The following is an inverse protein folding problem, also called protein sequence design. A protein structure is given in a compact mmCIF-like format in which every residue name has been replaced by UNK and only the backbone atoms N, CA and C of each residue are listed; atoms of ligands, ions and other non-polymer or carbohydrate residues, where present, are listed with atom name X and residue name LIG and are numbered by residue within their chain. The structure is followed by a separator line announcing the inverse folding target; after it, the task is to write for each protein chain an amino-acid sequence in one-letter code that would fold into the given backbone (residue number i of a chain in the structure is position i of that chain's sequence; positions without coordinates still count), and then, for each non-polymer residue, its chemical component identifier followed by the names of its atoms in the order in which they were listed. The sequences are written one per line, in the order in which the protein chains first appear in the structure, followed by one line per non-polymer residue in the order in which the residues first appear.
data_IF_474248440780
#
_entry.id   IF_474248440780
#
_cell.length_a   1.000
_cell.length_b   1.000
_cell.length_c   1.000
_cell.angle_alpha   90.00
_cell.angle_beta   90.00
_cell.angle_gamma   90.00
#
_symmetry.space_group_name_H-M   'P 1'
#
loop_
_entity.id
_entity.type
_entity.pdbx_description
1 polymer ?
#
# COMPACT_ATOMS: atom_id res chain seq x y z
N UNK A 1 -0.22 -82.71 47.76
CA UNK A 1 1.02 -82.21 48.19
C UNK A 1 1.63 -81.23 46.66
N UNK A 2 1.95 -80.17 46.92
CA UNK A 2 2.33 -79.13 46.04
C UNK A 2 1.97 -77.72 45.57
N UNK A 3 1.88 -76.97 46.66
CA UNK A 3 1.76 -75.67 46.11
C UNK A 3 1.33 -74.45 44.84
N UNK A 4 0.21 -74.12 45.09
CA UNK A 4 -0.76 -73.13 44.68
C UNK A 4 0.33 -71.63 44.80
N UNK A 5 0.25 -70.57 43.55
CA UNK A 5 1.33 -69.91 43.59
C UNK A 5 0.36 -68.08 44.00
N UNK A 6 0.80 -67.65 44.98
CA UNK A 6 0.96 -66.33 44.99
C UNK A 6 1.41 -65.36 44.12
N UNK A 7 0.18 -65.13 43.24
CA UNK A 7 0.80 -63.47 41.99
C UNK A 7 0.54 -62.32 42.99
N UNK A 8 1.48 -61.53 42.95
CA UNK A 8 1.37 -59.63 43.28
C UNK A 8 0.82 -58.82 42.40
N UNK A 9 -0.21 -58.17 42.82
CA UNK A 9 -0.88 -57.45 41.88
C UNK A 9 -0.03 -55.85 41.97
N UNK A 10 1.12 -55.32 41.28
CA UNK A 10 1.63 -54.53 41.08
C UNK A 10 1.14 -53.58 39.95
N UNK A 11 0.16 -52.54 40.71
CA UNK A 11 -0.68 -51.26 40.24
C UNK A 11 0.64 -50.64 39.28
N UNK A 12 -0.03 -50.60 38.01
CA UNK A 12 1.57 -49.47 37.02
C UNK A 12 0.33 -48.44 37.03
N UNK A 13 0.97 -47.47 37.56
CA UNK A 13 0.48 -46.28 36.88
C UNK A 13 1.39 -45.56 35.93
N UNK A 14 0.51 -45.55 34.89
CA UNK A 14 1.14 -44.59 33.86
C UNK A 14 1.56 -43.02 34.21
N UNK A 15 2.49 -43.30 33.70
CA UNK A 15 2.97 -41.78 33.47
C UNK A 15 1.72 -40.82 32.68
N UNK A 16 1.44 -39.48 33.00
CA UNK A 16 0.51 -38.77 32.05
C UNK A 16 1.90 -38.00 31.62
N UNK A 17 2.04 -37.72 29.93
CA UNK A 17 2.26 -36.93 29.48
C UNK A 17 1.93 -35.63 29.81
N UNK A 18 3.22 -34.42 30.05
CA UNK A 18 2.46 -33.06 30.05
C UNK A 18 2.72 -32.93 28.71
N UNK A 19 2.51 -32.65 27.98
CA UNK A 19 2.35 -31.75 26.42
C UNK A 19 1.71 -30.38 27.36
N UNK A 20 2.92 -30.08 27.42
CA UNK A 20 3.19 -28.39 27.66
C UNK A 20 3.01 -27.43 26.21
N UNK A 21 1.99 -27.05 26.00
CA UNK A 21 1.45 -26.11 24.53
C UNK A 21 2.94 -25.38 24.12
N UNK A 22 3.46 -26.27 23.28
CA UNK A 22 4.59 -25.68 22.25
C UNK A 22 4.19 -24.21 22.26
N UNK A 23 5.14 -23.01 22.59
CA UNK A 23 4.87 -21.43 23.10
C UNK A 23 4.95 -21.38 21.50
N UNK A 24 3.36 -20.66 20.77
CA UNK A 24 3.51 -20.49 19.23
C UNK A 24 4.38 -19.16 19.45
N UNK A 25 5.16 -19.74 18.59
CA UNK A 25 6.11 -17.83 18.32
C UNK A 25 5.49 -17.04 17.34
N UNK A 26 4.88 -15.74 17.99
CA UNK A 26 4.26 -14.84 17.08
C UNK A 26 5.34 -14.64 15.77
N UNK A 27 5.14 -15.31 14.43
CA UNK A 27 6.18 -14.82 13.03
C UNK A 27 5.18 -13.01 13.12
N UNK A 28 6.08 -12.37 13.51
CA UNK A 28 6.13 -11.09 12.66
C UNK A 28 6.81 -11.05 11.22
N UNK A 29 5.84 -10.72 10.54
CA UNK A 29 6.45 -9.80 9.63
C UNK A 29 6.84 -8.64 9.46
N UNK A 30 7.92 -8.50 8.91
CA UNK A 30 9.07 -7.01 9.07
C UNK A 30 8.86 -6.82 7.70
N UNK A 31 8.28 -5.38 7.62
CA UNK A 31 8.76 -4.58 5.55
C UNK A 31 10.23 -4.27 5.76
N UNK A 32 10.99 -4.47 5.21
CA UNK A 32 12.07 -4.18 5.21
C UNK A 32 12.13 -1.97 5.23
N UNK A 33 13.21 -1.70 6.15
CA UNK A 33 13.55 -0.31 5.91
C UNK A 33 15.16 -0.47 5.48
N UNK A 34 15.23 0.99 4.21
CA UNK A 34 16.39 0.77 3.73
C UNK A 34 17.27 2.18 3.93
N UNK A 35 17.80 2.28 5.03
CA UNK A 35 18.49 3.58 5.63
C UNK A 35 19.48 4.09 4.35
N UNK A 36 19.02 4.75 3.48
CA UNK A 36 20.07 5.00 1.91
C UNK A 36 21.42 6.08 2.96
N UNK A 37 20.99 6.73 4.06
CA UNK A 37 22.28 7.28 4.76
C UNK A 37 23.53 6.41 5.24
N UNK A 38 23.00 5.47 6.10
CA UNK A 38 23.97 4.33 6.28
C UNK A 38 24.84 3.33 5.55
N UNK A 39 23.64 3.50 4.68
CA UNK A 39 24.76 2.56 3.48
C UNK A 39 25.68 3.23 2.73
N UNK A 40 25.76 4.45 3.23
CA UNK A 40 26.80 5.19 2.65
C UNK A 40 27.55 5.91 3.16
N UNK A 41 27.41 5.61 4.79
CA UNK A 41 28.96 5.97 5.68
C UNK A 41 29.58 4.79 5.88
N UNK A 42 29.20 3.55 5.12
CA UNK A 42 29.60 2.00 5.08
C UNK A 42 30.81 1.95 4.08
N UNK A 43 30.21 2.33 3.27
CA UNK A 43 31.13 2.84 2.01
C UNK A 43 32.13 3.41 1.56
N UNK A 44 31.85 4.60 2.49
CA UNK A 44 33.09 5.66 2.64
C UNK A 44 33.89 5.36 3.67
N UNK A 45 33.77 4.67 4.52
CA UNK A 45 34.43 4.56 5.41
C UNK A 45 35.71 3.37 5.11
N UNK A 46 35.14 2.23 3.85
CA UNK A 46 36.35 1.67 3.55
C UNK A 46 36.39 -0.12 4.44
N UNK A 47 36.22 -0.08 5.09
CA UNK A 47 36.23 -1.04 6.37
C UNK A 47 34.90 -2.25 5.93
N UNK A 48 34.24 -2.26 4.85
CA UNK A 48 33.20 -2.92 4.11
C UNK A 48 34.46 -3.97 3.49
N UNK A 49 34.26 -5.58 3.94
CA UNK A 49 34.44 -6.58 3.28
C UNK A 49 33.43 -6.30 1.90
N UNK A 50 34.01 -6.88 1.40
CA UNK A 50 33.30 -7.08 -0.40
C UNK A 50 32.33 -7.57 -1.11
N UNK A 51 31.67 -8.27 -0.18
CA UNK A 51 30.59 -9.11 0.20
C UNK A 51 29.25 -8.99 0.61
N UNK A 52 29.41 -7.67 1.07
CA UNK A 52 27.85 -7.20 1.26
C UNK A 52 27.17 -6.42 0.19
N UNK A 53 26.92 -7.51 -0.40
CA UNK A 53 25.83 -7.41 -1.77
C UNK A 53 24.41 -5.93 -1.30
N UNK A 54 24.80 -4.72 -0.96
CA UNK A 54 23.65 -3.85 -1.20
C UNK A 54 22.73 -4.51 -1.83
N UNK A 55 21.55 -4.79 -1.60
CA UNK A 55 20.22 -5.14 -1.80
C UNK A 55 19.89 -4.02 -2.36
N UNK A 56 19.75 -4.04 -3.98
CA UNK A 56 18.83 -2.32 -4.51
C UNK A 56 17.68 -2.43 -3.92
N UNK A 57 16.68 -1.49 -3.97
CA UNK A 57 15.44 -1.33 -3.53
C UNK A 57 14.61 -2.30 -4.59
N UNK A 58 15.03 -2.65 -5.32
CA UNK A 58 14.32 -3.66 -6.09
C UNK A 58 14.16 -4.88 -5.94
N UNK A 59 15.58 -5.61 -5.50
CA UNK A 59 15.30 -6.51 -4.55
C UNK A 59 15.09 -6.93 -4.02
N UNK A 60 14.87 -5.65 -2.68
CA UNK A 60 14.46 -5.95 -1.10
C UNK A 60 12.70 -5.92 -1.89
N UNK A 61 11.86 -5.32 -2.26
CA UNK A 61 11.45 -4.91 -2.96
C UNK A 61 10.38 -6.34 -3.48
N UNK A 62 11.01 -6.84 -4.45
CA UNK A 62 11.31 -8.34 -4.74
C UNK A 62 10.50 -9.18 -4.26
N UNK A 63 11.74 -9.23 -2.99
CA UNK A 63 11.24 -10.56 -2.20
C UNK A 63 10.37 -10.42 -1.08
N UNK A 64 10.23 -8.92 -0.60
CA UNK A 64 9.32 -8.89 0.46
C UNK A 64 8.17 -7.77 -0.17
N UNK A 65 8.07 -7.70 -0.88
CA UNK A 65 6.80 -7.24 -1.93
C UNK A 65 6.13 -5.86 -1.08
N UNK A 66 7.04 -5.40 -0.30
CA UNK A 66 6.68 -3.55 0.58
C UNK A 66 8.10 -3.70 1.26
N UNK A 67 8.99 -2.07 0.67
CA UNK A 67 9.91 -1.41 1.06
C UNK A 67 9.38 -0.18 1.95
N UNK A 68 10.08 0.23 3.08
CA UNK A 68 9.63 1.57 3.84
C UNK A 68 11.57 2.33 3.62
N UNK A 69 11.20 3.53 2.72
CA UNK A 69 12.44 4.32 2.89
C UNK A 69 12.25 5.60 3.86
N UNK A 70 13.07 5.83 5.03
CA UNK A 70 12.83 6.48 5.69
C UNK A 70 13.74 7.96 5.20
N UNK A 71 13.08 9.33 5.47
CA UNK A 71 14.48 10.56 5.50
C UNK A 71 14.71 10.59 3.59
N UNK A 72 13.89 9.47 2.94
CA UNK A 72 14.43 9.72 1.18
C UNK A 72 15.03 11.29 0.71
N UNK A 73 13.84 12.36 1.26
CA UNK A 73 14.43 13.83 0.83
C UNK A 73 15.73 13.74 1.15
N UNK A 74 16.05 13.75 2.01
CA UNK A 74 17.51 14.63 2.91
C UNK A 74 18.69 13.77 1.86
N UNK A 75 18.50 12.22 1.63
CA UNK A 75 18.95 11.50 0.98
C UNK A 75 19.48 12.17 -0.60
N UNK A 76 18.70 12.01 -0.63
CA UNK A 76 18.88 13.09 -2.51
C UNK A 76 18.91 14.66 -2.39
N UNK A 77 18.85 15.18 -1.44
CA UNK A 77 19.10 16.49 -1.33
C UNK A 77 20.47 16.44 -1.32
N UNK A 78 21.18 15.56 -0.11
CA UNK A 78 22.54 15.68 0.05
C UNK A 78 23.62 14.93 -1.40
N UNK A 79 22.63 13.86 -2.23
CA UNK A 79 23.12 13.85 -3.35
C UNK A 79 23.63 14.93 -4.27
N UNK A 80 22.42 15.86 -4.06
CA UNK A 80 22.36 16.89 -5.66
C UNK A 80 23.55 17.65 -4.56
N UNK A 81 23.22 18.13 -3.50
CA UNK A 81 24.62 19.53 -3.22
C UNK A 81 26.10 18.55 -4.01
N UNK A 82 26.53 17.54 -3.69
CA UNK A 82 27.61 16.63 -3.52
C UNK A 82 28.15 16.66 -5.19
N UNK A 83 26.95 16.06 -6.34
CA UNK A 83 26.98 16.71 -7.68
C UNK A 83 27.64 18.16 -7.63
N UNK A 84 26.92 19.06 -7.28
CA UNK A 84 27.47 20.51 -7.29
C UNK A 84 28.80 20.67 -7.00
N UNK A 85 28.72 19.94 -5.98
CA UNK A 85 30.27 20.11 -5.42
C UNK A 85 31.62 19.44 -6.36
N UNK A 86 31.03 18.38 -7.35
CA UNK A 86 32.06 17.86 -7.79
C UNK A 86 32.13 18.56 -9.14
N UNK A 87 31.13 19.16 -9.98
CA UNK A 87 30.70 19.79 -11.21
C UNK A 87 31.40 21.37 -11.16
N UNK A 88 31.13 21.96 -9.75
CA UNK A 88 32.04 22.82 -9.29
C UNK A 88 33.51 22.80 -9.50
N UNK A 89 33.84 21.73 -8.85
CA UNK A 89 35.74 21.12 -8.80
C UNK A 89 36.45 20.87 -10.34
N UNK A 90 35.19 20.37 -11.49
CA UNK A 90 35.34 20.24 -12.93
C UNK A 90 35.23 21.66 -13.99
N UNK A 91 34.24 22.65 -13.10
CA UNK A 91 34.12 23.61 -14.14
C UNK A 91 34.98 24.96 -14.29
N UNK A 92 36.68 24.74 -13.81
CA UNK A 92 37.21 25.78 -14.47
C UNK A 92 37.12 26.25 -15.62
N UNK A 93 36.32 25.92 -16.75
CA UNK A 93 36.12 26.74 -17.97
C UNK A 93 34.97 26.97 -18.82
N UNK A 94 33.88 26.13 -17.99
CA UNK A 94 32.37 26.87 -18.91
C UNK A 94 31.51 27.71 -17.86
N UNK A 95 31.20 28.29 -19.07
CA UNK A 95 30.07 29.68 -17.92
C UNK A 95 28.51 29.23 -18.45
N UNK A 96 28.25 28.36 -17.46
CA UNK A 96 26.86 27.58 -17.86
C UNK A 96 25.56 28.63 -17.06
N UNK A 97 24.50 28.92 -17.95
CA UNK A 97 23.18 29.94 -17.92
C UNK A 97 23.04 29.17 -16.51
N UNK A 98 22.61 30.04 -15.59
CA UNK A 98 22.12 29.65 -14.07
C UNK A 98 20.59 28.67 -14.87
N UNK A 99 20.73 27.62 -13.99
CA UNK A 99 19.62 26.67 -14.24
C UNK A 99 18.09 27.39 -13.45
N UNK A 100 17.01 27.76 -14.26
CA UNK A 100 15.68 28.18 -13.93
C UNK A 100 15.60 27.37 -12.30
N UNK A 101 15.29 27.60 -11.00
CA UNK A 101 14.82 26.97 -10.15
C UNK A 101 13.77 26.48 -10.55
N UNK A 102 12.88 25.38 -10.73
CA UNK A 102 11.63 25.14 -10.80
C UNK A 102 10.89 25.27 -9.30
N UNK A 103 9.72 25.42 -9.04
CA UNK A 103 9.26 26.11 -7.83
C UNK A 103 8.68 23.96 -7.26
N UNK A 104 9.03 23.77 -6.30
CA UNK A 104 9.29 22.42 -5.54
C UNK A 104 7.38 22.62 -5.00
N UNK A 105 6.57 21.51 -5.64
CA UNK A 105 5.11 21.43 -4.80
C UNK A 105 4.95 21.61 -3.61
N UNK A 106 4.14 22.77 -3.63
CA UNK A 106 3.45 22.50 -1.81
C UNK A 106 2.30 22.58 -2.07
N UNK A 107 2.15 21.83 -0.80
CA UNK A 107 0.41 21.47 -0.62
C UNK A 107 -0.46 22.02 -0.85
N UNK A 108 -0.32 23.81 -0.37
CA UNK A 108 -1.17 25.09 -0.76
C UNK A 108 -1.28 24.75 -2.26
N UNK A 109 0.01 24.68 -2.83
CA UNK A 109 -0.63 24.57 -4.74
C UNK A 109 -1.81 23.76 -4.87
N UNK A 110 -2.48 22.83 -4.56
CA UNK A 110 -2.87 21.49 -4.42
C UNK A 110 -4.22 22.48 -5.03
N UNK A 111 -4.53 23.51 -4.52
CA UNK A 111 -6.24 24.25 -5.09
C UNK A 111 -6.06 24.50 -5.95
N UNK A 112 -4.99 25.14 -6.24
CA UNK A 112 -4.70 25.85 -7.60
C UNK A 112 -4.23 24.66 -8.55
N UNK A 113 -3.88 23.78 -8.70
CA UNK A 113 -3.72 22.34 -9.35
C UNK A 113 -5.16 22.02 -9.90
N UNK A 114 -6.12 21.62 -8.64
CA UNK A 114 -7.07 20.82 -8.82
C UNK A 114 -8.07 21.77 -9.35
N UNK A 115 -8.31 22.97 -9.91
CA UNK A 115 -8.60 23.86 -10.54
C UNK A 115 -8.60 23.84 -11.72
N UNK A 116 -7.13 23.95 -12.28
CA UNK A 116 -7.00 23.60 -13.36
C UNK A 116 -6.80 22.36 -14.16
N UNK A 117 -7.23 21.07 -13.74
CA UNK A 117 -7.60 19.67 -13.98
C UNK A 117 -8.73 19.89 -14.99
N UNK A 118 -8.63 18.77 -15.88
CA UNK A 118 -10.06 18.31 -16.42
C UNK A 118 -11.17 18.40 -15.77
N UNK A 119 -11.95 18.08 -16.54
CA UNK A 119 -13.86 17.68 -15.77
C UNK A 119 -13.24 16.14 -15.82
N UNK A 120 -12.80 15.58 -16.12
CA UNK A 120 -12.71 14.27 -15.99
C UNK A 120 -11.60 13.77 -14.84
N UNK A 121 -10.83 14.54 -14.23
CA UNK A 121 -9.67 14.60 -13.58
C UNK A 121 -10.46 15.06 -12.56
N UNK A 122 -11.15 16.12 -12.70
CA UNK A 122 -11.88 16.81 -11.05
C UNK A 122 -12.90 15.64 -10.72
N UNK A 123 -13.50 14.73 -11.89
CA UNK A 123 -14.43 13.71 -11.08
C UNK A 123 -13.64 12.72 -10.42
N UNK A 124 -12.24 11.96 -10.25
CA UNK A 124 -11.87 11.36 -9.47
C UNK A 124 -11.74 11.99 -7.94
N UNK A 125 -12.10 12.87 -7.54
CA UNK A 125 -12.27 13.39 -6.16
C UNK A 125 -13.19 12.58 -5.23
N UNK A 126 -12.33 12.25 -4.87
CA UNK A 126 -13.07 10.97 -3.49
C UNK A 126 -13.08 11.48 -2.24
N UNK A 127 -13.91 11.51 -1.79
CA UNK A 127 -13.77 11.62 0.22
C UNK A 127 -13.71 10.21 0.30
N UNK A 128 -12.64 9.96 1.37
CA UNK A 128 -12.26 8.50 1.56
C UNK A 128 -12.47 8.23 2.91
N UNK A 129 -12.99 9.02 3.95
CA UNK A 129 -13.43 8.60 4.86
C UNK A 129 -15.00 8.63 5.33
N UNK A 130 -15.72 7.87 5.94
CA UNK A 130 -16.69 7.50 6.41
C UNK A 130 -17.26 8.46 7.40
N UNK A 131 -16.76 8.49 8.40
CA UNK A 131 -16.54 9.59 9.82
C UNK A 131 -16.37 11.12 9.35
N UNK A 132 -16.24 11.71 7.97
CA UNK A 132 -16.20 13.16 7.85
C UNK A 132 -17.07 13.86 8.05
N UNK A 133 -16.61 15.11 9.19
CA UNK A 133 -17.73 16.09 9.70
C UNK A 133 -17.53 17.08 8.21
N UNK A 134 -17.59 16.81 7.23
CA UNK A 134 -16.96 17.82 6.19
C UNK A 134 -17.88 18.16 5.75
N UNK A 135 -18.51 19.66 6.75
CA UNK A 135 -19.27 20.41 5.93
C UNK A 135 -19.73 20.55 4.90
N UNK A 136 -18.80 20.81 3.87
CA UNK A 136 -18.80 21.14 2.82
C UNK A 136 -18.14 19.97 1.98
N UNK A 137 -18.58 19.05 1.12
CA UNK A 137 -17.90 17.76 0.43
C UNK A 137 -17.40 18.29 -0.89
N UNK A 138 -17.40 19.64 -1.20
CA UNK A 138 -16.84 20.21 -2.31
C UNK A 138 -15.05 20.45 -2.11
N UNK A 139 -14.92 20.07 -3.32
CA UNK A 139 -13.68 19.84 -3.31
C UNK A 139 -12.56 21.51 -3.29
N UNK A 140 -13.05 22.24 -3.57
CA UNK A 140 -13.08 23.80 -3.34
C UNK A 140 -12.60 24.18 -2.52
N UNK A 141 -13.77 23.82 -1.02
CA UNK A 141 -12.97 24.44 0.40
C UNK A 141 -12.04 24.14 0.81
N UNK A 142 -12.14 22.29 0.43
CA UNK A 142 -11.70 21.22 1.27
C UNK A 142 -9.70 21.85 1.30
N UNK A 143 -9.56 21.90 0.14
CA UNK A 143 -7.85 22.34 -0.21
C UNK A 143 -7.50 23.28 -0.07
N UNK A 144 -8.61 24.16 0.24
CA UNK A 144 -7.93 25.96 0.27
C UNK A 144 -6.97 25.07 1.41
N UNK A 145 -6.42 26.81 1.82
CA UNK A 145 -5.42 26.65 2.93
C UNK A 145 -6.10 26.96 4.52
N UNK A 146 -7.08 27.59 4.38
CA UNK A 146 -7.62 28.43 5.16
C UNK A 146 -8.85 27.48 5.93
N UNK A 147 -8.95 26.11 5.42
CA UNK A 147 -10.45 25.98 5.93
C UNK A 147 -9.62 24.48 7.16
N UNK A 148 -10.69 24.84 8.22
CA UNK A 148 -10.58 23.76 9.24
C UNK A 148 -11.51 22.62 9.31
N UNK A 149 -12.01 22.16 8.31
CA UNK A 149 -12.34 20.77 8.01
C UNK A 149 -11.67 19.63 8.63
N UNK A 150 -12.26 18.46 8.63
CA UNK A 150 -11.40 17.12 9.60
C UNK A 150 -12.04 16.21 8.35
N UNK A 151 -10.85 15.51 7.46
CA UNK A 151 -11.53 14.67 6.45
C UNK A 151 -10.06 14.40 5.81
N UNK A 152 -10.34 13.42 4.72
CA UNK A 152 -9.34 12.39 4.17
C UNK A 152 -10.23 12.41 2.38
N UNK A 153 -9.23 12.97 1.41
CA UNK A 153 -9.11 12.79 0.42
C UNK A 153 -8.32 12.30 -1.09
N UNK A 154 -8.70 11.45 -1.64
CA UNK A 154 -7.56 11.38 -3.03
C UNK A 154 -8.17 12.29 -4.43
N UNK A 155 -7.47 12.68 -5.59
CA UNK A 155 -8.11 12.16 -6.67
C UNK A 155 -6.99 12.17 -7.69
N UNK A 156 -7.19 11.88 -8.79
CA UNK A 156 -6.09 11.52 -10.00
C UNK A 156 -5.95 12.89 -10.86
N UNK A 157 -4.83 12.63 -11.38
CA UNK A 157 -3.55 13.84 -12.74
C UNK A 157 -3.48 13.11 -13.83
N UNK A 158 -4.09 13.02 -14.64
CA UNK A 158 -3.71 11.63 -15.71
C UNK A 158 -3.96 12.25 -16.97
N UNK A 159 -4.32 13.88 -17.35
CA UNK A 159 -4.45 13.85 -18.62
C UNK A 159 -3.00 14.83 -18.69
N UNK A 160 -2.25 14.41 -19.94
CA UNK A 160 -0.87 14.76 -19.85
C UNK A 160 -0.64 16.37 -19.78
N UNK A 161 -1.01 17.45 -20.31
CA UNK A 161 -0.53 18.52 -19.81
C UNK A 161 -0.43 18.60 -18.72
N UNK A 162 -1.33 18.70 -17.61
CA UNK A 162 -1.53 18.85 -16.27
C UNK A 162 -0.54 17.59 -15.47
N UNK A 163 -0.52 16.41 -15.62
CA UNK A 163 0.09 15.50 -14.99
C UNK A 163 1.89 16.04 -15.74
N UNK A 164 2.25 16.43 -16.61
CA UNK A 164 3.72 16.93 -16.97
C UNK A 164 3.80 18.28 -16.32
N UNK A 165 3.04 19.23 -15.87
CA UNK A 165 3.38 20.28 -15.13
C UNK A 165 3.36 19.91 -13.80
N UNK A 166 2.52 19.18 -13.01
CA UNK A 166 2.99 18.55 -11.71
C UNK A 166 3.88 17.72 -11.34
N UNK A 167 4.24 16.50 -12.27
CA UNK A 167 5.62 15.90 -12.56
C UNK A 167 6.84 17.16 -12.29
N UNK A 168 6.69 17.97 -12.84
CA UNK A 168 7.93 19.15 -13.30
C UNK A 168 8.11 19.92 -11.49
N UNK A 169 7.45 19.97 -10.88
CA UNK A 169 6.91 20.40 -9.45
C UNK A 169 7.59 18.90 -8.29
N UNK A 170 7.50 18.00 -8.50
CA UNK A 170 7.69 16.74 -7.86
C UNK A 170 9.22 16.88 -6.65
N UNK A 171 9.22 16.51 -5.45
CA UNK A 171 10.48 16.86 -5.31
C UNK A 171 11.07 15.43 -5.56
N UNK A 172 10.51 14.32 -5.55
CA UNK A 172 10.89 13.35 -6.49
C UNK A 172 9.91 12.73 -7.39
N UNK A 173 10.67 11.92 -8.44
CA UNK A 173 9.90 11.85 -9.62
C UNK A 173 9.78 10.55 -10.12
N UNK A 174 10.90 9.70 -9.55
CA UNK A 174 11.25 8.68 -10.09
C UNK A 174 12.44 8.05 -9.00
N UNK A 175 12.08 6.53 -8.29
CA UNK A 175 13.02 5.88 -7.15
C UNK A 175 13.80 5.17 -7.72
N UNK A 176 14.38 5.48 -9.63
CA UNK A 176 15.58 4.90 -10.45
C UNK A 176 16.73 6.23 -10.04
N UNK A 177 17.72 5.64 -9.09
CA UNK A 177 18.80 6.79 -9.28
C UNK A 177 19.22 5.93 -10.66
N UNK A 178 19.48 7.31 -11.80
CA UNK A 178 20.25 7.27 -13.09
C UNK A 178 21.79 7.28 -13.20
N UNK A 179 22.25 7.57 -11.87
CA UNK A 179 23.85 7.62 -11.34
C UNK A 179 24.01 5.69 -11.14
N UNK A 180 23.56 5.39 -10.79
CA UNK A 180 23.65 3.92 -10.94
C UNK A 180 24.11 2.73 -12.08
N UNK A 181 23.42 3.42 -13.17
CA UNK A 181 23.59 2.87 -14.59
C UNK A 181 24.13 3.64 -15.40
N UNK A 182 24.38 4.55 -14.88
CA UNK A 182 25.35 5.77 -15.83
C UNK A 182 26.76 5.50 -16.16
N UNK A 183 27.50 5.21 -15.29
CA UNK A 183 28.63 4.06 -15.04
C UNK A 183 29.08 2.89 -16.03
N UNK A 184 28.04 2.43 -16.46
CA UNK A 184 28.68 0.64 -16.91
C UNK A 184 29.05 1.48 -18.64
N UNK A 185 29.08 2.18 -18.95
CA UNK A 185 29.08 2.83 -20.55
C UNK A 185 30.18 3.92 -20.25
N UNK A 186 30.86 3.78 -19.91
CA UNK A 186 32.33 5.32 -19.88
C UNK A 186 33.42 4.77 -20.64
N UNK A 187 33.80 3.17 -20.17
CA UNK A 187 35.07 2.65 -19.83
C UNK A 187 35.19 2.54 -21.53
N UNK A 188 34.40 2.88 -22.47
CA UNK A 188 34.93 2.34 -23.61
C UNK A 188 35.55 2.97 -24.98
N UNK A 189 36.12 4.33 -24.37
CA UNK A 189 36.82 5.12 -25.45
C UNK A 189 38.68 4.69 -25.19
N UNK A 190 38.95 3.79 -24.69
CA UNK A 190 40.02 3.74 -24.38
C UNK A 190 40.58 2.56 -25.58
N UNK A 191 41.49 3.06 -26.70
CA UNK A 191 41.68 2.48 -27.86
C UNK A 191 42.67 1.40 -27.91
N UNK A 192 42.66 0.64 -26.84
CA UNK A 192 43.27 -0.58 -26.68
C UNK A 192 42.16 -1.99 -26.98
N UNK A 193 42.70 -2.39 -28.57
CA UNK A 193 41.69 -3.38 -29.15
C UNK A 193 42.45 -4.84 -27.99
N UNK A 194 41.60 -5.10 -26.98
CA UNK A 194 41.52 -6.21 -26.15
C UNK A 194 40.13 -6.86 -26.49
N UNK A 195 39.77 -7.44 -26.74
CA UNK A 195 38.59 -8.40 -27.11
C UNK A 195 38.34 -9.02 -25.83
N UNK A 196 37.84 -8.54 -24.91
CA UNK A 196 37.45 -8.72 -23.44
C UNK A 196 36.06 -8.54 -23.87
N UNK A 197 34.98 -9.49 -23.66
CA UNK A 197 33.72 -9.25 -23.96
C UNK A 197 32.99 -8.76 -22.77
N UNK A 198 32.56 -7.27 -23.27
CA UNK A 198 31.77 -6.33 -22.14
C UNK A 198 31.07 -7.17 -21.02
N UNK A 199 31.35 -7.57 -20.33
CA UNK A 199 30.45 -8.00 -19.17
C UNK A 199 28.56 -6.96 -18.61
N UNK A 200 27.71 -8.13 -19.49
CA UNK A 200 26.49 -7.45 -19.89
C UNK A 200 26.30 -7.21 -18.71
N UNK A 201 25.93 -6.12 -17.80
CA UNK A 201 25.28 -6.06 -16.50
C UNK A 201 23.70 -6.09 -16.88
N UNK A 202 23.63 -6.98 -16.18
CA UNK A 202 21.98 -7.75 -16.20
C UNK A 202 21.24 -7.73 -15.14
N UNK A 203 21.82 -6.51 -14.24
CA UNK A 203 20.91 -6.79 -13.07
C UNK A 203 20.10 -5.13 -12.90
N UNK A 204 19.99 -4.10 -14.31
CA UNK A 204 19.59 -2.88 -14.05
C UNK A 204 17.99 -3.39 -14.22
N UNK A 205 17.25 -3.46 -13.42
CA UNK A 205 15.55 -3.57 -13.17
C UNK A 205 15.46 -1.99 -12.98
N UNK A 206 14.53 -1.33 -14.54
CA UNK A 206 14.29 -0.08 -14.29
C UNK A 206 12.73 -0.82 -14.12
N UNK A 207 12.05 1.10 -13.87
CA UNK A 207 10.62 0.98 -13.39
C UNK A 207 9.84 1.99 -14.31
N UNK A 208 9.16 1.18 -15.59
CA UNK A 208 8.42 2.03 -15.67
C UNK A 208 6.99 2.75 -15.20
N UNK A 209 6.78 3.95 -14.99
CA UNK A 209 5.33 4.30 -14.70
C UNK A 209 4.21 4.49 -15.38
N UNK A 210 3.45 3.94 -14.60
CA UNK A 210 2.23 4.60 -15.63
C UNK A 210 2.01 5.86 -15.58
N UNK A 211 0.96 6.25 -16.48
CA UNK A 211 0.72 7.75 -17.19
C UNK A 211 -0.55 8.28 -16.21
N UNK A 212 0.02 8.42 -14.52
CA UNK A 212 -0.87 8.93 -13.93
C UNK A 212 -0.46 9.42 -12.43
N UNK A 213 -0.67 10.36 -11.39
CA UNK A 213 -0.30 10.42 -10.49
C UNK A 213 -1.50 10.49 -9.46
N UNK A 214 -1.39 9.94 -8.63
CA UNK A 214 -2.74 10.11 -7.36
C UNK A 214 -1.86 11.12 -5.99
N UNK A 215 -2.81 11.67 -5.92
CA UNK A 215 -2.88 13.09 -4.59
C UNK A 215 -3.49 12.09 -3.97
N UNK A 216 -3.28 12.14 -2.23
CA UNK A 216 -3.60 11.80 -1.53
C UNK A 216 -3.90 13.18 -0.30
N UNK A 217 -5.18 13.87 0.17
CA UNK A 217 -4.86 14.43 0.90
C UNK A 217 -5.90 14.88 2.74
N UNK A 218 -5.16 14.72 3.75
CA UNK A 218 -6.08 15.21 4.64
C UNK A 218 -5.55 15.93 5.71
N UNK A 219 -6.60 16.11 6.56
CA UNK A 219 -6.59 17.02 7.47
C UNK A 219 -7.31 16.48 8.82
N UNK A 220 -6.44 16.43 9.80
CA UNK A 220 -6.64 16.25 11.47
C UNK A 220 -6.18 17.21 11.80
N UNK A 221 -6.36 18.53 12.46
CA UNK A 221 -6.07 19.49 12.99
C UNK A 221 -5.85 19.38 14.68
N UNK A 222 -5.33 19.17 15.08
CA UNK A 222 -4.84 19.11 16.64
C UNK A 222 -5.74 20.32 17.33
N UNK A 223 -6.95 20.53 17.49
CA UNK A 223 -8.01 20.87 18.21
C UNK A 223 -7.61 21.21 19.52
N UNK A 224 -7.45 21.84 20.49
CA UNK A 224 -7.02 22.27 22.22
C UNK A 224 -8.36 21.34 23.21
N UNK A 225 -9.42 21.18 22.73
CA UNK A 225 -10.16 21.22 23.61
C UNK A 225 -11.33 19.63 23.58
N UNK A 226 -10.10 18.36 23.27
CA UNK A 226 -10.79 17.08 23.88
C UNK A 226 -10.09 16.77 24.56
N UNK A 227 -9.98 16.89 25.89
CA UNK A 227 -9.57 15.82 27.08
C UNK A 227 -10.34 14.39 27.21
N UNK A 228 -9.27 13.88 26.57
CA UNK A 228 -9.75 12.58 27.43
C UNK A 228 -9.86 11.22 26.33
N UNK A 229 -9.66 11.33 24.83
CA UNK A 229 -10.27 10.12 24.18
C UNK A 229 -8.15 9.70 23.88
N UNK A 230 -7.85 8.62 23.89
CA UNK A 230 -6.09 8.43 23.84
C UNK A 230 -5.73 7.95 22.01
N UNK A 231 -6.98 7.73 21.36
CA UNK A 231 -7.18 7.88 19.78
C UNK A 231 -7.38 8.48 19.09
N UNK A 232 -6.96 9.36 18.40
CA UNK A 232 -8.15 10.62 17.58
C UNK A 232 -7.46 10.31 16.01
N UNK A 233 -6.97 9.22 15.64
CA UNK A 233 -6.47 8.98 14.48
C UNK A 233 -7.61 9.34 13.48
N UNK A 234 -7.43 10.33 12.18
CA UNK A 234 -8.53 10.59 11.89
C UNK A 234 -8.45 9.08 10.52
N UNK A 235 -9.77 8.20 10.69
CA UNK A 235 -9.54 7.14 9.64
C UNK A 235 -9.41 7.60 8.65
N UNK A 236 -8.25 7.22 7.67
CA UNK A 236 -8.44 6.96 6.57
C UNK A 236 -9.00 6.14 5.21
N UNK A 237 -8.53 5.79 4.02
CA UNK A 237 -9.30 4.49 3.96
C UNK A 237 -9.28 3.05 4.77
N UNK A 238 -10.29 2.31 4.88
CA UNK A 238 -10.01 1.16 5.90
C UNK A 238 -9.62 0.07 4.97
N UNK A 239 -9.06 -1.00 6.21
CA UNK A 239 -7.95 -2.05 5.45
C UNK A 239 -8.95 -2.79 3.84
N UNK A 240 -8.08 -2.63 2.83
CA UNK A 240 -8.33 -3.15 1.29
C UNK A 240 -6.92 -3.71 0.95
N UNK A 241 -7.07 -4.33 -0.05
CA UNK A 241 -5.86 -4.48 -0.80
C UNK A 241 -6.54 -4.10 -2.31
N UNK A 242 -5.89 -3.61 -3.24
CA UNK A 242 -6.09 -3.13 -4.72
C UNK A 242 -6.13 -3.99 -5.83
N UNK A 243 -6.48 -4.03 -6.45
CA UNK A 243 -6.81 -4.82 -7.53
C UNK A 243 -6.24 -4.42 -9.11
N UNK A 244 -4.74 -4.13 -8.92
CA UNK A 244 -4.01 -3.80 -9.66
C UNK A 244 -3.50 -4.79 -10.80
N UNK A 245 -3.03 -4.28 -12.07
CA UNK A 245 -2.11 -4.87 -12.90
C UNK A 245 -0.99 -5.17 -12.94
N UNK A 246 -0.35 -3.59 -12.13
CA UNK A 246 0.89 -2.88 -11.63
C UNK A 246 1.44 -3.95 -10.98
N UNK A 247 3.23 -3.58 -10.90
CA UNK A 247 4.04 -4.45 -9.86
C UNK A 247 4.04 -4.03 -7.93
N UNK A 248 3.30 -2.82 -8.29
CA UNK A 248 3.23 -2.40 -7.32
C UNK A 248 2.92 -0.23 -7.10
N UNK A 249 2.88 0.54 -6.76
CA UNK A 249 2.71 1.93 -5.85
C UNK A 249 3.79 2.30 -5.14
N UNK A 250 4.29 3.31 -5.32
CA UNK A 250 5.25 3.72 -4.19
C UNK A 250 4.25 5.17 -3.88
N UNK A 251 4.46 5.46 -2.44
CA UNK A 251 3.85 6.97 -1.70
C UNK A 251 5.31 7.71 -1.56
N UNK A 252 5.27 8.96 -1.70
CA UNK A 252 5.88 10.05 -0.93
C UNK A 252 4.78 11.09 -0.07
N UNK A 253 5.43 10.69 1.06
CA UNK A 253 4.66 11.88 2.12
C UNK A 253 5.27 13.51 1.39
N UNK A 254 4.76 14.39 1.55
CA UNK A 254 4.80 15.38 0.78
C UNK A 254 4.83 16.89 2.10
N UNK A 255 3.89 16.50 2.56
CA UNK A 255 3.61 16.76 4.15
C UNK A 255 2.63 16.46 4.76
N UNK A 256 3.21 16.67 6.21
CA UNK A 256 2.69 16.20 7.55
C UNK A 256 3.30 14.75 7.67
N UNK A 257 2.00 13.84 8.55
CA UNK A 257 2.47 12.36 9.00
C UNK A 257 1.33 11.52 8.01
N UNK A 258 1.50 10.70 7.90
CA UNK A 258 0.58 9.31 7.65
C UNK A 258 0.95 8.15 8.04
N UNK A 259 -0.12 7.06 9.12
CA UNK A 259 0.22 5.74 9.32
C UNK A 259 -0.23 4.96 8.28
N UNK A 260 0.52 3.77 8.13
CA UNK A 260 0.22 2.58 7.30
C UNK A 260 0.10 1.43 8.11
N UNK A 261 -0.88 0.51 8.22
CA UNK A 261 -1.24 -0.34 8.70
C UNK A 261 -1.34 -1.45 7.84
N UNK A 262 -0.37 -2.19 7.85
CA UNK A 262 -0.01 -2.85 6.61
C UNK A 262 0.03 -4.55 7.24
N UNK A 263 -1.06 -5.39 6.68
CA UNK A 263 -0.73 -7.15 7.00
C UNK A 263 -1.04 -7.93 5.47
N UNK A 264 -0.41 -9.33 5.80
CA UNK A 264 0.31 -10.10 4.43
C UNK A 264 -1.30 -10.32 3.86
N UNK A 265 -1.46 -10.60 2.66
CA UNK A 265 -2.43 -11.45 2.33
C UNK A 265 -1.94 -13.24 2.55
N UNK A 266 -3.14 -13.66 2.49
CA UNK A 266 -2.42 -15.38 2.16
C UNK A 266 -1.38 -15.61 1.19
N UNK A 267 -1.98 -15.13 0.09
CA UNK A 267 -0.53 -15.49 -0.94
C UNK A 267 0.64 -14.95 -0.80
N UNK A 268 0.79 -13.73 -0.20
CA UNK A 268 2.04 -13.34 0.19
C UNK A 268 2.61 -13.55 1.10
N UNK A 269 1.99 -14.22 2.57
CA UNK A 269 2.20 -15.11 3.34
C UNK A 269 2.88 -16.45 2.84
N UNK A 270 2.43 -17.45 2.19
CA UNK A 270 2.66 -18.56 1.43
C UNK A 270 4.30 -18.07 0.88
N UNK A 271 4.44 -16.67 -0.06
CA UNK A 271 5.84 -16.75 -1.09
C UNK A 271 6.81 -16.21 0.24
N UNK A 272 6.52 -15.42 1.69
CA UNK A 272 7.04 -15.27 2.03
C UNK A 272 8.11 -16.20 3.01
N UNK A 273 7.06 -17.35 3.51
CA UNK A 273 7.30 -18.67 4.28
C UNK A 273 7.56 -19.61 3.76
N UNK A 274 7.61 -19.87 2.56
CA UNK A 274 7.74 -20.97 1.85
C UNK A 274 6.84 -22.22 2.24
N UNK A 275 5.54 -21.75 2.74
CA UNK A 275 4.87 -22.90 2.89
C UNK A 275 3.59 -22.66 2.23
N UNK A 276 3.09 -24.22 1.67
CA UNK A 276 2.03 -24.79 0.79
C UNK A 276 0.84 -24.73 1.56
N UNK A 277 1.09 -24.70 2.96
CA UNK A 277 -0.07 -25.24 3.58
C UNK A 277 -1.32 -24.15 4.24
N UNK A 278 -2.03 -24.36 3.54
CA UNK A 278 -3.49 -23.54 3.50
C UNK A 278 -4.23 -23.46 5.19
N UNK A 279 -3.40 -23.48 6.21
CA UNK A 279 -3.96 -23.13 7.90
C UNK A 279 -4.26 -21.65 7.66
N UNK A 280 -4.85 -21.57 7.79
CA UNK A 280 -5.97 -20.15 8.04
C UNK A 280 -5.34 -19.48 9.70
N UNK A 281 -5.16 -20.33 10.69
CA UNK A 281 -4.85 -19.94 11.56
C UNK A 281 -2.80 -19.44 11.61
N UNK A 282 -2.15 -19.91 10.85
CA UNK A 282 -1.01 -19.17 10.31
C UNK A 282 -0.20 -17.25 9.85
N UNK A 283 -1.46 -17.18 9.23
CA UNK A 283 -1.35 -15.64 9.26
C UNK A 283 -1.36 -14.76 10.42
N UNK A 284 -0.28 -13.84 10.41
CA UNK A 284 -0.57 -12.75 11.69
C UNK A 284 -1.56 -11.61 10.88
N UNK A 285 -1.91 -11.99 12.51
CA UNK A 285 -3.51 -11.03 12.97
C UNK A 285 -2.95 -9.61 13.03
N UNK A 286 -1.85 -9.21 13.52
CA UNK A 286 -1.42 -7.95 14.11
C UNK A 286 -0.39 -7.31 12.73
N UNK A 287 -1.40 -6.09 12.39
CA UNK A 287 -0.80 -5.66 11.59
C UNK A 287 0.91 -4.56 11.57
N UNK A 288 1.41 -4.86 10.81
CA UNK A 288 2.60 -3.74 10.37
C UNK A 288 2.11 -2.45 10.97
N UNK A 289 2.55 -1.58 11.68
CA UNK A 289 2.53 -0.40 11.47
C UNK A 289 3.75 0.39 11.02
N UNK A 290 3.66 1.37 10.26
CA UNK A 290 4.62 2.37 9.62
C UNK A 290 4.07 3.98 9.74
N UNK A 291 5.13 4.45 10.58
CA UNK A 291 5.12 5.76 10.50
C UNK A 291 5.84 6.79 9.54
N UNK A 292 4.63 7.20 8.11
CA UNK A 292 5.37 8.09 7.15
C UNK A 292 5.62 9.33 7.70
N UNK A 293 6.52 9.97 7.91
CA UNK A 293 6.78 11.24 7.92
C UNK A 293 7.06 11.81 6.60
N UNK A 294 6.64 13.37 6.37
CA UNK A 294 7.16 14.08 5.32
C UNK A 294 8.65 13.66 5.17
N UNK A 295 9.07 13.64 3.73
CA UNK A 295 10.12 13.02 3.08
C UNK A 295 10.46 11.36 2.96
N UNK A 296 9.34 10.60 3.26
CA UNK A 296 9.68 9.20 3.33
C UNK A 296 8.95 8.84 2.33
N UNK A 297 9.51 7.81 1.67
CA UNK A 297 8.94 6.49 0.59
C UNK A 297 8.29 5.35 1.52
N UNK A 298 7.19 5.16 0.94
CA UNK A 298 7.00 3.70 1.54
C UNK A 298 6.56 3.02 -0.38
N UNK A 299 7.44 2.37 -0.92
CA UNK A 299 7.10 0.97 -1.63
C UNK A 299 6.10 0.24 -1.04
N UNK A 300 4.96 -0.27 -2.15
CA UNK A 300 4.24 -1.27 -1.41
C UNK A 300 3.61 -2.16 -2.59
N UNK A 301 3.30 -3.12 -2.51
CA UNK A 301 2.44 -3.64 -3.45
C UNK A 301 1.05 -4.44 -3.16
N UNK A 302 0.46 -2.84 -3.51
CA UNK A 302 -0.68 -2.79 -2.63
C UNK A 302 -1.86 -4.32 -3.13
N UNK A 303 -2.12 -5.01 -3.85
CA UNK A 303 -2.18 -6.40 -4.81
C UNK A 303 -2.33 -7.27 -3.00
N UNK A 304 -1.18 -7.08 -3.20
CA UNK A 304 -0.55 -8.22 -1.59
C UNK A 304 -0.50 -8.18 -0.59
N UNK A 305 -0.66 -6.66 0.03
CA UNK A 305 -0.82 -6.19 1.45
C UNK A 305 -2.10 -6.32 1.50
N UNK A 306 -2.65 -6.31 2.44
CA UNK A 306 -4.10 -5.29 2.83
C UNK A 306 -3.23 -4.08 3.24
N UNK A 307 -4.20 -3.31 3.20
CA UNK A 307 -3.00 -1.51 4.15
C UNK A 307 -4.40 -0.90 4.37
N UNK A 308 -4.53 -0.35 5.41
CA UNK A 308 -5.14 0.26 6.29
C UNK A 308 -4.22 2.16 5.92
N UNK A 309 -4.83 3.18 6.09
CA UNK A 309 -4.12 4.18 6.28
C UNK A 309 -4.91 5.11 7.94
N UNK A 310 -4.24 5.49 8.55
CA UNK A 310 -5.05 6.54 9.54
C UNK A 310 -3.74 7.96 9.37
N UNK A 311 -4.47 8.87 9.95
CA UNK A 311 -4.03 10.49 10.04
C UNK A 311 -4.07 10.67 11.41
N UNK A 312 -3.02 10.52 12.29
CA UNK A 312 -2.46 11.47 13.47
C UNK A 312 -3.08 12.75 13.46
N UNK A 313 -3.18 13.20 14.42
CA UNK A 313 -3.61 14.93 14.62
C UNK A 313 -2.57 15.22 14.42
N UNK A 314 -2.55 17.22 13.77
CA UNK A 314 -1.46 17.57 13.55
C UNK A 314 -1.96 18.79 12.41
N UNK A 315 -0.85 20.07 12.90
CA UNK A 315 -1.20 21.37 12.70
C UNK A 315 -1.16 21.43 10.79
N UNK A 316 -0.53 20.77 9.98
CA UNK A 316 -0.92 21.15 8.36
C UNK A 316 -1.65 19.74 8.03
N UNK A 317 -2.24 19.81 6.93
CA UNK A 317 -2.39 18.53 5.97
C UNK A 317 -1.21 17.53 6.18
N UNK A 318 -1.80 16.53 6.23
CA UNK A 318 -1.01 14.81 5.66
C UNK A 318 -1.50 15.21 3.97
N UNK A 319 -0.20 15.11 2.81
CA UNK A 319 -0.27 14.97 1.75
C UNK A 319 0.68 14.13 1.69
N UNK A 320 -0.07 13.03 0.61
CA UNK A 320 1.70 12.29 -0.33
C UNK A 320 0.52 11.69 -1.59
N UNK A 321 1.46 11.85 -2.56
CA UNK A 321 1.09 11.19 -3.96
C UNK A 321 1.97 9.94 -4.19
N UNK A 322 1.54 9.63 -5.19
CA UNK A 322 1.71 8.12 -5.66
C UNK A 322 1.77 7.65 -7.11
N UNK A 323 2.57 6.81 -7.37
CA UNK A 323 2.33 6.25 -8.80
C UNK A 323 2.70 5.09 -8.91
N UNK A 324 1.56 4.56 -9.60
CA UNK A 324 2.07 2.75 -10.19
C UNK A 324 3.32 2.61 -10.98
N UNK A 325 3.93 1.49 -10.69
CA UNK A 325 4.80 1.28 -11.89
C UNK A 325 5.31 -0.13 -11.93
N UNK A 326 6.01 -0.83 -13.61
CA UNK A 326 6.27 -1.94 -13.49
C UNK A 326 7.63 -2.12 -13.49
N UNK A 327 8.10 -3.19 -12.80
CA UNK A 327 9.67 -3.77 -12.96
C UNK A 327 9.84 -4.51 -14.45
N UNK A 328 10.44 -3.63 -14.91
CA UNK A 328 11.10 -4.53 -16.54
C UNK A 328 12.42 -5.33 -16.16
N UNK A 329 12.31 -5.66 -16.36
CA UNK A 329 13.75 -6.59 -16.11
C UNK A 329 13.45 -6.83 -18.16
N UNK A 330 15.07 -6.49 -17.94
CA UNK A 330 15.47 -6.35 -19.64
C UNK A 330 16.09 -7.78 -20.12
N UNK A 331 15.13 -8.55 -20.78
CA UNK A 331 15.51 -9.65 -21.26
C UNK A 331 16.92 -10.47 -21.54
N UNK A 332 17.63 -10.80 -20.99
CA UNK A 332 18.94 -11.42 -21.36
C UNK A 332 18.77 -12.15 -22.64
N UNK A 333 19.45 -11.06 -23.49
CA UNK A 333 19.50 -11.78 -25.16
C UNK A 333 20.31 -12.91 -24.79
N UNK A 334 19.61 -13.82 -24.42
CA UNK A 334 20.03 -14.86 -24.90
C UNK A 334 19.07 -15.50 -26.02
N UNK A 335 19.59 -14.86 -27.11
CA UNK A 335 19.55 -15.18 -29.10
C UNK A 335 18.85 -16.56 -28.73
N UNK A 336 17.78 -17.05 -30.00
CA UNK A 336 17.40 -17.97 -30.51
C UNK A 336 16.04 -18.98 -29.34
N UNK A 337 14.85 -18.64 -29.92
CA UNK A 337 13.96 -19.21 -30.27
C UNK A 337 12.43 -18.91 -29.33
N UNK A 338 12.30 -17.87 -28.35
CA UNK A 338 10.60 -18.03 -28.33
C UNK A 338 9.33 -17.04 -28.79
N UNK A 339 8.61 -17.63 -29.41
CA UNK A 339 7.37 -16.46 -29.87
C UNK A 339 7.33 -15.47 -29.12
N UNK A 340 7.16 -14.08 -29.99
CA UNK A 340 6.87 -12.83 -29.50
C UNK A 340 5.20 -13.23 -29.75
N UNK A 341 4.70 -13.20 -28.49
CA UNK A 341 2.81 -12.44 -27.87
C UNK A 341 3.26 -11.24 -28.15
N UNK A 342 2.97 -10.20 -29.10
CA UNK A 342 2.90 -8.92 -29.22
C UNK A 342 1.61 -8.91 -28.54
N UNK A 343 1.54 -8.55 -27.40
CA UNK A 343 0.41 -7.65 -26.55
C UNK A 343 0.48 -6.21 -27.18
N UNK A 344 1.12 -5.70 -28.21
CA UNK A 344 0.37 -4.89 -28.96
C UNK A 344 -0.94 -4.15 -28.82
N UNK A 345 -2.18 -4.41 -27.88
CA UNK A 345 -3.06 -4.07 -27.67
C UNK A 345 -2.88 -2.44 -27.09
N UNK A 346 -3.28 -1.44 -28.18
CA UNK A 346 -3.74 -0.06 -27.90
C UNK A 346 -4.79 -0.06 -27.30
N UNK A 347 -4.89 -1.06 -25.99
CA UNK A 347 -5.69 -0.50 -25.09
C UNK A 347 -5.37 0.74 -24.46
N UNK A 348 -6.35 1.75 -24.31
CA UNK A 348 -5.69 2.79 -23.37
C UNK A 348 -6.02 1.97 -21.78
N UNK A 349 -5.15 1.49 -21.09
CA UNK A 349 -5.48 0.73 -19.78
C UNK A 349 -5.80 2.03 -19.06
N UNK A 350 -7.43 1.79 -19.34
CA UNK A 350 -8.41 2.10 -18.50
C UNK A 350 -7.91 1.86 -16.83
N UNK A 351 -7.67 3.13 -16.20
CA UNK A 351 -7.09 2.57 -14.99
C UNK A 351 -8.30 2.66 -14.54
N UNK A 352 -9.02 1.54 -13.77
CA UNK A 352 -10.12 1.09 -13.15
C UNK A 352 -9.00 0.43 -11.95
N UNK A 353 -9.36 1.06 -10.76
CA UNK A 353 -9.29 0.19 -9.66
C UNK A 353 -10.27 -0.52 -9.56
N UNK A 354 -9.72 -1.64 -10.11
CA UNK A 354 -10.42 -3.07 -10.36
C UNK A 354 -10.34 -3.60 -8.89
N UNK A 355 -10.89 -3.04 -7.51
CA UNK A 355 -11.59 -3.17 -6.87
C UNK A 355 -13.07 -3.50 -6.91
N UNK A 356 -13.31 -3.35 -7.92
CA UNK A 356 -14.87 -3.60 -8.58
C UNK A 356 -15.65 -3.16 -7.96
N UNK A 357 -15.38 -2.18 -6.94
CA UNK A 357 -16.51 -1.61 -5.92
C UNK A 357 -17.14 -0.27 -6.59
N UNK A 358 -17.02 -0.38 -7.71
CA UNK A 358 -17.67 1.08 -8.83
C UNK A 358 -18.16 1.04 -9.70
N UNK A 359 -19.14 1.34 -10.53
CA UNK A 359 -19.61 1.08 -11.98
C UNK A 359 -18.62 1.86 -12.87
N UNK A 360 -18.19 1.40 -13.77
CA UNK A 360 -17.31 1.64 -15.14
C UNK A 360 -18.12 2.17 -15.82
N UNK A 361 -19.36 2.16 -16.21
CA UNK A 361 -20.45 2.44 -16.91
C UNK A 361 -21.62 2.38 -16.78
N UNK A 362 -22.63 3.06 -17.30
CA UNK A 362 -24.12 3.35 -16.16
C UNK A 362 -24.66 1.78 -16.17
N UNK A 363 -25.63 1.38 -14.90
CA UNK A 363 -25.47 -0.07 -14.60
C UNK A 363 -27.12 0.21 -14.48
N UNK A 364 -28.09 -0.52 -15.22
CA UNK A 364 -29.32 -0.87 -14.87
C UNK A 364 -29.80 -1.26 -13.55
N UNK A 365 -31.28 -1.16 -12.72
CA UNK A 365 -31.51 -1.97 -12.08
C UNK A 365 -31.71 -3.17 -12.34
N UNK A 366 -31.68 -4.44 -11.31
CA UNK A 366 -31.84 -5.70 -11.50
C UNK A 366 -30.68 -6.08 -12.12
N UNK A 367 -29.49 -5.93 -12.74
CA UNK A 367 -28.42 -6.38 -12.72
C UNK A 367 -27.73 -6.94 -12.10
N UNK A 368 -26.94 -8.02 -11.98
CA UNK A 368 -26.36 -8.97 -11.52
C UNK A 368 -24.53 -8.24 -11.77
N UNK A 369 -24.15 -7.57 -10.77
CA UNK A 369 -22.27 -7.07 -10.85
C UNK A 369 -21.29 -8.04 -10.79
N UNK A 370 -21.97 -9.15 -9.47
CA UNK A 370 -20.83 -10.00 -9.43
C UNK A 370 -21.28 -10.98 -8.53
N UNK A 371 -20.82 -12.28 -9.29
CA UNK A 371 -21.58 -13.87 -8.14
C UNK A 371 -20.43 -14.07 -7.58
N UNK A 372 -20.77 -14.56 -6.42
CA UNK A 372 -19.92 -14.79 -5.46
C UNK A 372 -19.27 -16.03 -5.66
N UNK A 373 -18.84 -16.81 -6.72
CA UNK A 373 -18.20 -17.76 -7.38
C UNK A 373 -17.13 -16.93 -8.31
N UNK A 374 -17.15 -15.93 -8.80
CA UNK A 374 -16.25 -14.92 -9.43
C UNK A 374 -15.47 -13.93 -8.16
N UNK A 375 -16.37 -13.44 -7.06
CA UNK A 375 -15.54 -12.88 -6.39
C UNK A 375 -15.97 -13.53 -4.89
N UNK A 376 -15.27 -14.32 -4.07
CA UNK A 376 -15.35 -15.32 -3.02
C UNK A 376 -15.01 -14.62 -2.10
N UNK A 377 -14.43 -13.32 -2.02
CA UNK A 377 -13.88 -12.81 -0.96
C UNK A 377 -14.12 -10.98 -0.90
N UNK A 378 -15.26 -10.84 -1.87
CA UNK A 378 -15.83 -9.33 -1.98
C UNK A 378 -15.94 -8.60 -0.85
N UNK A 379 -15.66 -7.76 -0.22
CA UNK A 379 -16.57 -6.26 0.53
C UNK A 379 -16.39 -5.20 0.06
N UNK A 380 -17.88 -5.10 -0.40
CA UNK A 380 -18.54 -4.18 -0.33
C UNK A 380 -18.80 -2.69 0.53
N UNK A 381 -18.51 -1.70 0.17
CA UNK A 381 -18.65 -0.91 0.96
C UNK A 381 -20.27 -0.83 1.63
N UNK A 382 -20.33 -0.37 2.97
CA UNK A 382 -21.89 -0.80 3.19
C UNK A 382 -22.15 1.29 3.64
N UNK A 383 -23.68 1.18 3.44
CA UNK A 383 -24.51 2.71 3.22
C UNK A 383 -25.48 2.56 4.16
N UNK A 384 -26.02 3.11 4.67
CA UNK A 384 -27.38 3.33 5.29
C UNK A 384 -28.13 4.38 4.63
N UNK A 385 -27.50 5.10 4.00
CA UNK A 385 -28.38 6.47 3.86
C UNK A 385 -28.84 6.34 1.83
N UNK A 386 -27.65 5.74 1.38
CA UNK A 386 -27.85 5.69 -0.36
C UNK A 386 -27.26 4.37 -0.66
N UNK A 387 -27.87 2.59 0.03
CA UNK A 387 -27.40 1.51 -0.76
C UNK A 387 -27.82 1.88 -2.13
N UNK A 388 -27.00 1.02 -3.18
CA UNK A 388 -27.42 0.88 -4.65
C UNK A 388 -27.25 -0.55 -4.97
N UNK A 389 -26.31 -1.10 -4.31
CA UNK A 389 -27.07 -2.89 -4.38
C UNK A 389 -27.02 -3.48 -2.77
N UNK A 390 -27.66 -4.81 -3.58
CA UNK A 390 -27.84 -6.01 -2.86
C UNK A 390 -27.03 -7.05 -2.72
N UNK A 391 -27.46 -8.22 -1.83
CA UNK A 391 -27.34 -9.52 -1.60
C UNK A 391 -28.40 -9.99 -2.19
N UNK A 392 -28.53 -10.71 -3.58
CA UNK A 392 -29.66 -11.85 -3.44
C UNK A 392 -29.02 -13.38 -4.02
N UNK A 393 -30.00 -14.06 -3.32
CA UNK A 393 -30.08 -15.51 -3.82
C UNK A 393 -30.12 -15.65 -5.06
N UNK A 394 -29.24 -16.38 -5.98
CA UNK A 394 -29.73 -17.04 -7.50
C UNK A 394 -30.71 -18.62 -7.41
N UNK A 395 -31.04 -18.97 -8.45
CA UNK A 395 -31.77 -19.86 -8.61
C UNK A 395 -31.10 -21.21 -8.31
N UNK A 396 -30.08 -21.20 -8.55
CA UNK A 396 -28.80 -22.17 -8.38
C UNK A 396 -28.42 -22.41 -6.68
N UNK A 397 -28.60 -21.39 -6.27
CA UNK A 397 -28.60 -21.45 -4.66
C UNK A 397 -27.43 -20.96 -4.34
N UNK A 398 -26.65 -20.04 -5.50
CA UNK A 398 -25.37 -19.05 -4.97
C UNK A 398 -25.79 -17.47 -4.39
N UNK A 399 -25.10 -16.94 -4.10
CA UNK A 399 -25.31 -15.49 -4.08
C UNK A 399 -24.49 -14.55 -4.95
N UNK A 400 -25.29 -13.53 -5.13
CA UNK A 400 -25.23 -12.47 -6.38
C UNK A 400 -25.28 -11.27 -5.56
N UNK A 401 -24.73 -10.02 -5.90
CA UNK A 401 -24.46 -8.61 -6.13
C UNK A 401 -25.38 -8.14 -6.98
N UNK A 402 -26.45 -7.26 -6.49
CA UNK A 402 -27.42 -7.01 -7.43
C UNK A 402 -27.80 -5.39 -7.29
N UNK A 403 -27.98 -4.78 -8.62
CA UNK A 403 -28.01 -3.39 -8.39
C UNK A 403 -29.51 -3.27 -7.97
N UNK A 404 -30.06 -2.60 -7.26
CA UNK A 404 -31.36 -2.24 -6.74
C UNK A 404 -31.98 -0.98 -7.01
N UNK A 405 -31.51 -0.22 -7.57
CA UNK A 405 -31.78 1.33 -8.61
C UNK A 405 -30.57 1.05 -9.77
N UNK A 406 -30.89 2.15 -10.65
CA UNK A 406 -29.89 2.69 -11.55
C UNK A 406 -28.44 3.05 -11.07
N UNK A 407 -27.46 2.52 -11.49
CA UNK A 407 -25.98 2.90 -10.89
C UNK A 407 -25.34 3.84 -11.98
N UNK A 408 -25.07 5.21 -11.75
CA UNK A 408 -23.90 5.61 -12.84
C UNK A 408 -22.47 5.57 -12.94
N UNK A 409 -21.90 5.72 -14.26
CA UNK A 409 -20.62 5.29 -14.59
C UNK A 409 -19.75 6.24 -13.34
N UNK A 410 -18.59 5.75 -12.87
CA UNK A 410 -18.23 6.60 -11.33
C UNK A 410 -18.66 6.06 -10.14
N UNK A 411 -19.51 5.54 -10.04
CA UNK A 411 -20.65 5.45 -8.77
C UNK A 411 -20.04 4.40 -7.62
N UNK A 412 -19.70 4.29 -6.47
CA UNK A 412 -19.38 3.30 -6.01
C UNK A 412 -20.48 2.21 -5.34
N UNK A 413 -20.08 1.09 -5.79
CA UNK A 413 -21.08 -0.22 -5.43
C UNK A 413 -21.15 -0.24 -3.29
N UNK A 414 -22.76 -0.08 -3.16
CA UNK A 414 -22.40 -0.25 -1.86
C UNK A 414 -23.75 -1.25 -1.59
N UNK A 415 -23.79 -1.74 -0.51
CA UNK A 415 -24.69 -2.72 0.01
C UNK A 415 -25.37 -1.62 1.28
N UNK A 416 -26.53 -2.44 1.42
CA UNK A 416 -27.20 -1.85 3.07
C UNK A 416 -26.93 -2.53 4.44
N UNK A 417 -27.03 -2.00 5.04
CA UNK A 417 -26.80 -2.71 6.56
C UNK A 417 -27.97 -3.55 6.45
N UNK A 418 -27.82 -5.24 7.00
CA UNK A 418 -28.30 -6.21 7.11
C UNK A 418 -29.02 -6.24 8.55
N UNK A 419 -30.70 -5.72 8.21
CA UNK A 419 -31.17 -5.30 9.30
C UNK A 419 -30.98 -6.98 10.37
N UNK A 420 -30.69 -7.52 10.11
CA UNK A 420 -30.60 -8.92 10.97
C UNK A 420 -29.26 -9.78 11.68
N UNK A 421 -28.64 -8.37 11.92
CA UNK A 421 -27.58 -8.43 12.97
C UNK A 421 -27.44 -7.93 14.38
N UNK A 422 -28.49 -7.74 14.88
CA UNK A 422 -29.12 -6.76 16.24
C UNK A 422 -30.35 -6.88 16.75
N UNK A 423 -30.31 -7.95 17.35
CA UNK A 423 -31.14 -8.18 18.32
C UNK A 423 -31.45 -10.09 19.04
N UNK A 424 -29.84 -10.51 20.05
CA UNK A 424 -29.93 -11.48 20.44
C UNK A 424 -29.22 -11.73 21.50
N UNK A 425 -28.67 -10.49 22.25
CA UNK A 425 -28.69 -10.65 23.28
C UNK A 425 -29.34 -9.80 24.17
N UNK A 426 -30.31 -10.42 24.64
CA UNK A 426 -31.47 -10.86 25.77
C UNK A 426 -30.25 -11.50 27.13
N UNK A 427 -29.85 -11.12 27.31
CA UNK A 427 -29.45 -12.07 28.59
C UNK A 427 -30.61 -12.40 29.52
N UNK A 428 -31.09 -13.30 29.41
CA UNK A 428 -31.59 -14.47 30.22
C UNK A 428 -31.18 -14.26 31.88
N UNK A 429 -31.66 -13.14 32.64
CA UNK A 429 -31.50 -13.28 34.21
C UNK A 429 -31.97 -14.34 35.32
N UNK A 430 -31.06 -15.36 35.17
CA UNK A 430 -31.63 -16.41 35.79
C UNK A 430 -31.72 -16.03 37.45
N UNK A 431 -32.82 -16.11 37.81
CA UNK A 431 -33.60 -16.32 38.96
C UNK A 431 -33.21 -17.08 39.67
N UNK A 432 -32.54 -17.03 40.64
CA UNK A 432 -31.59 -17.84 41.79
C UNK A 432 -32.66 -18.05 42.42
N UNK A 433 -33.58 -19.25 42.38
CA UNK A 433 -34.69 -19.73 43.28
C UNK A 433 -34.17 -20.31 44.45
N UNK A 434 -34.05 -19.69 45.83
CA UNK A 434 -33.40 -20.26 47.01
C UNK A 434 -34.47 -21.77 47.61
N UNK A 435 -33.28 -22.64 47.44
CA UNK A 435 -33.36 -23.85 48.25
C UNK A 435 -33.73 -23.28 49.64
N UNK A 436 -34.99 -23.37 50.23
CA UNK A 436 -35.11 -23.57 51.81
C UNK A 436 -35.24 -24.98 51.61
N UNK A 437 -33.80 -25.41 52.70
CA UNK A 437 -34.17 -27.04 53.49
C UNK A 437 -34.11 -26.68 54.79
N UNK A 438 -35.48 -26.78 55.27
CA UNK A 438 -35.16 -27.10 56.75
C UNK A 438 -34.80 -28.23 57.62
N UNK A 439 -34.55 -28.36 58.69
CA UNK A 439 -35.14 -28.88 60.27
C UNK A 439 -33.95 -30.60 59.61
N UNK A 440 -33.28 -30.89 60.05
CA UNK A 440 -32.94 -31.55 61.79
C UNK A 440 -31.35 -31.64 62.45
#
# INVERSE_FOLDING_TARGET
MEKASTVDEKSCKRPRLDISPSRKQLLVVEVPTIDLRRNRDNHQNGTGCHDDTLLSIADVYQTHQAVFLPGYIDYMEEMKEQRTQRDAADADNQTESPMKATAILHWKDLYGIFTKLSEKDKESFCIENTESQIKHASPHYFLKSDTHDVGYCSFLVQQQESLSRVLEMLPVLSLQDESICSNAGALENSSTKSEIPAAKCTCCRCWKYEPCLWIFFGRNPSEKEVAESTDKSLQGRPEHTDSISHDGTWHYQLSGTKQWLLRPTRQLWNQLNGTNEDDPESIPITPVSIECHQGDVLIVNTKLWHHQTLLPLQPRPSVSYARDFWIICSPSTTAEGASQQNSTGSGAGMMTNVDGLYATDEIPEGTIIFREDEMPNCELHRSTTNPNCEVAELEDGTQAVVSIRPIAAGEFFCIGESSDEGEDDEEQEWEEEGWENGEE
#
